data_IF_289955712625
#
_entry.id   IF_289955712625
#
_cell.length_a   1.000
_cell.length_b   1.000
_cell.length_c   1.000
_cell.angle_alpha   90.00
_cell.angle_beta   90.00
_cell.angle_gamma   90.00
#
_symmetry.space_group_name_H-M   'P 1'
#
loop_
_entity.id
_entity.type
_entity.pdbx_description
1 polymer ?
#
# COMPACT_ATOMS: atom_id res chain seq x y z
N UNK A 1 9.12 3.30 -7.99
CA UNK A 1 7.78 3.70 -7.95
C UNK A 1 7.61 5.34 -7.88
N UNK A 2 7.27 6.20 -8.65
CA UNK A 2 7.28 7.75 -7.88
C UNK A 2 5.47 7.93 -8.09
N UNK A 3 5.00 8.13 -7.14
CA UNK A 3 3.53 8.39 -6.58
C UNK A 3 3.34 10.13 -6.35
N UNK A 4 2.42 10.26 -6.80
CA UNK A 4 1.66 11.88 -6.17
C UNK A 4 0.19 11.28 -5.79
N UNK A 5 -0.29 11.81 -4.58
CA UNK A 5 -1.32 11.62 -3.76
C UNK A 5 -1.71 12.96 -3.50
N UNK A 6 -2.99 13.16 -3.60
CA UNK A 6 -4.54 13.96 -3.12
C UNK A 6 -4.67 13.21 -2.28
N UNK A 7 -5.24 14.17 -1.02
CA UNK A 7 -6.00 14.00 -0.06
C UNK A 7 -6.71 15.38 0.96
N UNK A 8 -8.36 15.08 1.07
CA UNK A 8 -9.07 16.12 1.04
C UNK A 8 -9.61 15.59 2.40
N UNK A 9 -9.61 16.54 3.45
CA UNK A 9 -10.15 16.05 4.64
C UNK A 9 -11.85 16.44 4.47
N UNK A 10 -12.50 15.48 4.56
CA UNK A 10 -13.76 15.39 4.32
C UNK A 10 -14.31 14.88 5.96
N UNK A 11 -13.57 15.12 7.00
CA UNK A 11 -14.20 14.97 8.36
C UNK A 11 -14.68 16.25 9.05
N UNK A 12 -15.34 15.97 10.01
CA UNK A 12 -15.92 17.43 10.93
C UNK A 12 -14.78 17.81 11.44
N UNK A 13 -13.47 17.51 11.63
CA UNK A 13 -12.22 17.43 12.53
C UNK A 13 -11.31 17.95 11.94
N UNK A 14 -10.15 19.17 12.23
CA UNK A 14 -8.77 19.35 12.09
C UNK A 14 -7.93 18.07 12.28
N UNK A 15 -7.15 17.28 11.33
CA UNK A 15 -6.71 15.62 11.09
C UNK A 15 -5.18 16.27 11.26
N UNK A 16 -4.51 16.04 12.43
CA UNK A 16 -3.06 16.22 12.82
C UNK A 16 -1.98 14.95 12.00
N UNK A 17 -2.57 14.04 11.76
CA UNK A 17 -2.15 12.80 11.25
C UNK A 17 -2.74 12.51 9.87
N UNK A 18 -2.00 11.57 9.35
CA UNK A 18 -2.84 10.72 7.84
C UNK A 18 -2.13 9.20 8.19
N UNK A 19 -2.97 8.45 7.51
CA UNK A 19 -2.31 7.58 7.49
C UNK A 19 -2.59 6.48 5.76
N UNK A 20 -1.18 5.94 5.86
CA UNK A 20 -1.66 5.14 4.13
C UNK A 20 -1.23 4.05 4.63
N UNK A 21 -1.77 2.94 3.54
CA UNK A 21 -1.47 2.04 3.45
C UNK A 21 -0.58 0.83 2.67
N UNK A 22 1.12 0.43 2.91
CA UNK A 22 1.43 0.12 1.85
C UNK A 22 1.39 -1.49 1.85
N UNK A 23 0.84 -2.29 1.06
CA UNK A 23 -0.09 -3.71 1.14
C UNK A 23 1.55 -4.55 0.54
N UNK A 24 1.57 -3.85 0.03
CA UNK A 24 3.29 -4.67 -0.59
C UNK A 24 3.79 -5.31 0.59
N UNK A 25 4.21 -4.32 1.67
CA UNK A 25 4.67 -4.69 2.70
C UNK A 25 4.34 -6.24 3.60
N UNK A 26 3.06 -6.27 3.39
CA UNK A 26 2.50 -7.57 4.45
C UNK A 26 3.38 -9.09 3.89
N UNK A 27 4.02 -8.76 2.96
CA UNK A 27 4.87 -10.44 2.42
C UNK A 27 6.35 -10.42 2.73
N UNK A 28 6.54 -9.08 3.83
CA UNK A 28 8.26 -9.16 4.31
C UNK A 28 8.74 -10.44 5.03
N UNK A 29 7.74 -10.64 6.08
CA UNK A 29 8.19 -12.00 6.98
C UNK A 29 7.07 -12.44 7.60
N UNK A 30 7.24 -13.45 8.70
CA UNK A 30 6.28 -14.32 9.63
C UNK A 30 5.92 -12.95 10.50
N UNK A 31 5.92 -12.31 10.64
CA UNK A 31 5.21 -11.52 12.00
C UNK A 31 4.28 -10.49 11.18
N UNK A 32 4.01 -10.34 10.04
CA UNK A 32 3.19 -9.93 9.47
C UNK A 32 1.80 -10.23 10.04
N UNK A 33 0.60 -9.21 9.79
CA UNK A 33 -0.49 -9.84 10.04
C UNK A 33 -1.43 -10.90 8.88
N UNK A 34 -0.67 -10.30 7.35
CA UNK A 34 -1.34 -11.75 6.44
C UNK A 34 -0.36 -12.82 6.57
N UNK A 35 1.21 -12.65 7.24
CA UNK A 35 1.86 -13.90 7.73
C UNK A 35 0.77 -14.76 8.71
N UNK A 36 0.53 -14.49 9.31
CA UNK A 36 -0.23 -14.97 10.90
C UNK A 36 -1.65 -15.78 10.14
N UNK A 37 -2.34 -14.55 9.48
CA UNK A 37 -3.22 -15.19 8.86
C UNK A 37 -3.26 -16.96 8.12
N UNK A 38 -2.05 -16.35 6.88
CA UNK A 38 -1.72 -17.55 5.99
C UNK A 38 -1.42 -18.88 7.01
N UNK A 39 -1.11 -18.56 8.02
CA UNK A 39 -0.51 -19.75 9.01
C UNK A 39 -2.16 -20.33 9.66
N UNK A 40 -2.96 -19.59 10.25
CA UNK A 40 -4.09 -19.76 11.06
C UNK A 40 -5.11 -20.68 10.02
N UNK A 41 -4.84 -20.31 8.67
CA UNK A 41 -5.47 -21.10 7.66
C UNK A 41 -4.74 -22.60 7.32
N UNK A 42 -4.00 -23.35 8.37
CA UNK A 42 -3.10 -24.26 7.82
C UNK A 42 -2.26 -24.12 6.75
N UNK A 43 -1.86 -23.23 6.32
CA UNK A 43 -0.96 -23.05 5.70
C UNK A 43 0.15 -22.80 5.69
N UNK A 44 1.08 -23.58 5.62
CA UNK A 44 2.90 -23.57 5.94
C UNK A 44 3.59 -23.49 4.82
N UNK A 45 2.98 -22.99 3.61
CA UNK A 45 3.74 -22.32 2.26
C UNK A 45 4.71 -20.64 2.64
N UNK A 46 4.00 -20.14 3.05
CA UNK A 46 4.43 -19.09 3.47
C UNK A 46 5.52 -18.59 4.71
N UNK A 47 5.16 -19.23 5.43
CA UNK A 47 6.15 -19.42 6.73
C UNK A 47 7.51 -19.94 6.37
N UNK A 48 7.63 -21.15 5.58
CA UNK A 48 8.58 -21.62 4.96
C UNK A 48 9.29 -21.12 3.47
N UNK A 49 9.12 -20.04 3.32
CA UNK A 49 9.01 -19.00 2.03
C UNK A 49 10.82 -18.35 2.18
N UNK A 50 11.50 -18.63 1.52
CA UNK A 50 12.66 -18.68 1.02
C UNK A 50 12.52 -17.23 1.06
N UNK A 51 13.75 -16.07 1.82
CA UNK A 51 13.73 -14.62 1.37
C UNK A 51 13.18 -14.25 0.25
N UNK A 52 14.65 -14.66 -1.04
CA UNK A 52 13.50 -14.87 -2.12
C UNK A 52 12.58 -14.68 -2.79
N UNK A 53 11.45 -15.47 -2.29
CA UNK A 53 10.13 -15.49 -2.41
C UNK A 53 9.12 -14.57 -1.61
N UNK A 54 9.82 -13.97 -0.99
CA UNK A 54 9.29 -12.65 0.01
C UNK A 54 8.99 -11.69 -0.66
N UNK A 55 8.07 -11.05 -0.34
CA UNK A 55 7.70 -9.33 -0.93
C UNK A 55 7.79 -8.69 0.26
N UNK A 56 8.14 -7.13 -0.67
CA UNK A 56 8.59 -6.13 0.27
C UNK A 56 8.27 -4.87 -0.36
N UNK A 57 7.91 -3.76 -0.22
CA UNK A 57 8.39 -2.41 -0.18
C UNK A 57 9.68 -1.68 0.58
N UNK A 58 10.32 -0.53 -0.30
CA UNK A 58 11.22 0.09 0.39
C UNK A 58 11.13 1.26 0.65
N UNK A 59 10.56 2.13 1.23
CA UNK A 59 10.01 3.61 0.99
C UNK A 59 11.44 4.22 1.01
N UNK A 60 12.05 5.53 -0.15
CA UNK A 60 13.15 6.10 -0.10
C UNK A 60 12.49 7.81 0.10
N UNK A 61 11.40 8.12 -0.04
CA UNK A 61 11.22 9.18 0.67
C UNK A 61 9.38 9.42 0.45
N UNK A 62 9.00 10.40 1.51
CA UNK A 62 7.67 10.86 1.36
C UNK A 62 7.66 12.24 1.37
N UNK A 63 7.32 13.04 0.80
CA UNK A 63 7.39 14.66 0.90
C UNK A 63 6.30 15.32 0.90
N UNK A 64 5.84 16.24 1.36
CA UNK A 64 5.23 17.65 1.48
C UNK A 64 5.43 18.54 2.21
N UNK A 65 5.25 19.83 1.87
CA UNK A 65 5.76 20.91 2.48
C UNK A 65 5.31 20.93 4.37
N UNK A 66 3.89 19.55 4.26
CA UNK A 66 3.47 20.17 5.68
C UNK A 66 3.78 18.52 6.25
N UNK A 67 4.83 17.53 5.89
CA UNK A 67 4.89 16.64 6.66
C UNK A 67 5.82 16.81 7.42
N UNK A 68 5.95 16.14 9.04
CA UNK A 68 6.80 16.63 9.75
C UNK A 68 7.38 15.21 9.89
N UNK A 69 6.93 14.35 10.22
CA UNK A 69 7.79 12.39 10.19
C UNK A 69 7.05 11.69 9.61
N UNK A 70 7.33 10.97 9.25
CA UNK A 70 6.65 9.76 8.89
C UNK A 70 7.28 8.13 9.90
N UNK A 71 6.77 7.09 9.62
CA UNK A 71 7.39 5.72 10.52
C UNK A 71 6.06 5.13 10.13
N UNK A 72 6.56 3.49 10.11
CA UNK A 72 5.56 2.46 9.91
C UNK A 72 5.58 1.97 11.12
N UNK A 73 4.00 1.18 11.51
CA UNK A 73 3.28 0.74 12.85
C UNK A 73 4.67 -0.25 12.68
N UNK A 74 4.35 -0.34 14.72
CA UNK A 74 5.53 -2.05 14.62
C UNK A 74 4.95 -3.07 14.80
N UNK A 75 3.52 -2.88 14.71
CA UNK A 75 2.63 -3.99 14.98
C UNK A 75 1.53 -4.41 13.53
N UNK A 76 2.22 -3.32 12.76
CA UNK A 76 1.76 -3.34 11.59
C UNK A 76 2.39 -2.82 10.44
N UNK A 77 3.22 -3.68 10.17
CA UNK A 77 4.54 -3.55 9.40
C UNK A 77 4.15 -2.86 7.75
N UNK A 78 2.68 -2.83 7.29
CA UNK A 78 1.89 -2.28 6.40
C UNK A 78 0.94 -1.25 6.69
N UNK A 79 1.31 -0.61 7.69
CA UNK A 79 0.73 1.02 7.82
C UNK A 79 1.28 2.10 7.81
N UNK A 80 1.68 2.89 7.28
CA UNK A 80 2.24 4.39 7.72
C UNK A 80 1.36 5.14 7.97
N UNK A 81 2.18 5.69 9.16
CA UNK A 81 1.81 6.94 9.90
C UNK A 81 2.47 8.36 9.78
N UNK A 82 1.85 9.48 8.76
CA UNK A 82 2.37 10.72 8.49
C UNK A 82 1.73 11.94 9.41
N UNK A 83 3.09 12.30 10.31
CA UNK A 83 2.15 13.41 11.44
C UNK A 83 2.82 14.79 10.32
N UNK A 84 1.58 15.62 10.59
CA UNK A 84 1.63 17.00 10.06
C UNK A 84 2.19 18.20 10.91
N UNK A 85 2.88 18.79 9.81
CA UNK A 85 3.20 20.37 10.98
C UNK A 85 2.25 20.82 11.73
N UNK A 86 0.67 21.30 10.56
CA UNK A 86 0.15 21.70 10.36
C UNK A 86 -1.04 20.92 10.67
N UNK A 87 -1.94 21.04 11.54
CA UNK A 87 -3.45 20.14 10.88
C UNK A 87 -3.99 20.50 9.43
N UNK A 88 -4.49 19.65 9.34
CA UNK A 88 -4.99 19.31 7.79
C UNK A 88 -6.78 20.29 8.43
N UNK A 89 -7.26 21.56 8.25
CA UNK A 89 -8.25 21.68 8.54
C UNK A 89 -9.81 21.01 7.85
N UNK A 90 -10.53 21.03 8.05
CA UNK A 90 -11.86 20.06 7.22
C UNK A 90 -12.19 21.03 5.75
N UNK A 91 -12.33 20.38 4.84
CA UNK A 91 -12.66 20.92 3.34
C UNK A 91 -10.92 21.42 2.91
N UNK A 92 -10.13 21.30 3.58
CA UNK A 92 -8.45 21.38 3.67
C UNK A 92 -7.97 20.05 2.94
N UNK A 93 -7.00 20.56 2.45
CA UNK A 93 -6.31 19.27 1.42
C UNK A 93 -4.81 19.68 1.50
N UNK A 94 -4.23 17.93 1.10
CA UNK A 94 -2.56 17.84 1.26
C UNK A 94 -2.41 17.21 -0.39
N UNK A 95 -1.19 17.36 -0.71
CA UNK A 95 -0.65 16.39 -1.65
C UNK A 95 0.77 15.99 -1.12
N UNK A 96 0.88 14.77 -1.42
CA UNK A 96 1.99 13.88 -0.81
C UNK A 96 2.66 13.20 -2.28
N UNK A 97 3.93 13.26 -2.09
CA UNK A 97 5.11 12.35 -3.06
C UNK A 97 5.77 11.54 -2.69
N UNK A 98 5.86 10.25 -3.03
CA UNK A 98 5.98 9.41 -2.60
C UNK A 98 7.04 8.60 -3.79
N UNK A 99 8.28 8.03 -3.10
CA UNK A 99 8.92 6.99 -3.72
C UNK A 99 9.71 5.75 -3.39
N UNK A 100 9.37 5.12 -3.93
CA UNK A 100 9.54 3.70 -3.22
C UNK A 100 9.76 2.84 -4.52
N UNK A 101 10.26 0.94 -3.92
CA UNK A 101 10.39 0.76 -5.02
C UNK A 101 9.74 -0.39 -4.02
N UNK A 102 9.12 -1.70 -4.85
CA UNK A 102 8.41 -2.87 -4.38
C UNK A 102 9.20 -4.43 -5.22
N UNK A 103 9.38 -5.13 -4.16
CA UNK A 103 9.60 -6.36 -4.37
C UNK A 103 8.72 -7.51 -4.08
N UNK A 104 7.87 -7.90 -5.40
CA UNK A 104 7.06 -8.58 -5.69
C UNK A 104 7.38 -10.14 -4.62
N UNK A 105 6.56 -10.70 -4.49
CA UNK A 105 6.48 -12.17 -3.47
C UNK A 105 6.10 -13.05 -4.55
N UNK A 106 6.23 -14.44 -4.61
CA UNK A 106 6.10 -15.55 -5.27
C UNK A 106 4.35 -15.57 -5.49
N UNK A 107 3.51 -15.36 -6.67
CA UNK A 107 2.56 -15.33 -6.51
C UNK A 107 1.42 -16.33 -5.86
N UNK A 108 1.94 -17.69 -6.03
CA UNK A 108 1.45 -18.61 -5.14
C UNK A 108 0.85 -18.20 -3.58
N UNK A 109 1.46 -17.63 -3.29
CA UNK A 109 0.82 -17.01 -1.43
C UNK A 109 -0.64 -16.60 -1.68
N UNK A 110 -0.95 -15.73 -2.59
CA UNK A 110 -2.04 -14.94 -2.84
C UNK A 110 -2.68 -14.71 -4.35
N UNK A 111 -2.59 -15.29 -5.39
CA UNK A 111 -2.31 -14.59 -6.36
C UNK A 111 -1.60 -13.14 -6.90
N UNK A 112 -1.36 -12.68 -6.20
CA UNK A 112 -0.17 -10.99 -6.18
C UNK A 112 1.10 -11.75 -6.03
N UNK A 113 2.29 -11.13 -7.19
CA UNK A 113 3.26 -11.46 -7.39
C UNK A 113 3.45 -11.58 -8.28
N UNK A 114 5.14 -12.04 -8.38
CA UNK A 114 5.48 -13.04 -10.04
C UNK A 114 5.38 -14.35 -9.95
N UNK A 115 5.35 -15.31 -11.14
CA UNK A 115 5.50 -16.71 -11.27
C UNK A 115 5.93 -16.46 -12.90
N UNK A 116 7.14 -17.41 -12.50
CA UNK A 116 8.20 -17.25 -13.87
C UNK A 116 8.46 -15.96 -14.86
N UNK A 117 7.66 -15.67 -15.60
CA UNK A 117 7.65 -14.30 -16.51
C UNK A 117 6.45 -13.36 -16.23
N UNK A 118 5.71 -13.76 -15.41
CA UNK A 118 4.52 -12.93 -15.39
C UNK A 118 4.52 -12.80 -13.84
N UNK A 119 3.77 -11.13 -14.16
CA UNK A 119 3.99 -10.27 -13.00
C UNK A 119 2.07 -9.71 -12.56
N UNK A 120 1.55 -9.92 -11.50
CA UNK A 120 0.06 -9.87 -11.31
C UNK A 120 0.39 -9.18 -9.89
N UNK A 121 -0.62 -7.97 -10.82
CA UNK A 121 -0.02 -6.49 -9.77
C UNK A 121 -1.51 -6.68 -9.26
N UNK A 122 -1.99 -6.38 -7.97
CA UNK A 122 -3.59 -6.27 -7.11
C UNK A 122 -3.09 -5.49 -6.15
N UNK A 123 -3.66 -3.98 -5.94
CA UNK A 123 -3.47 -3.33 -4.43
C UNK A 123 -2.20 -3.15 -4.51
N UNK A 124 -1.54 -2.83 -5.38
CA UNK A 124 0.23 -2.97 -5.26
C UNK A 124 0.52 -1.18 -5.18
N UNK A 125 -0.35 -0.37 -5.30
CA UNK A 125 -0.06 1.06 -4.59
C UNK A 125 -0.12 1.07 -3.51
N UNK A 126 0.43 1.93 -2.97
CA UNK A 126 0.48 3.38 -1.76
C UNK A 126 -0.96 3.86 -1.53
N UNK A 127 -1.98 3.52 -0.77
CA UNK A 127 -3.46 4.45 -0.68
C UNK A 127 -3.83 5.35 0.48
N UNK A 128 -4.63 6.01 0.87
CA UNK A 128 -4.58 6.58 1.86
C UNK A 128 -5.81 5.27 3.01
N UNK A 129 -5.83 5.28 4.02
CA UNK A 129 -6.66 4.67 4.74
C UNK A 129 -7.56 5.23 4.72
N UNK A 130 -8.72 4.27 4.78
CA UNK A 130 -10.18 4.98 5.01
C UNK A 130 -10.48 5.50 6.28
N UNK A 131 -11.13 7.09 6.21
CA UNK A 131 -11.47 7.72 7.30
C UNK A 131 -12.69 7.81 7.44
N UNK A 132 -13.84 7.48 8.68
CA UNK A 132 -15.15 7.95 8.75
C UNK A 132 -14.97 8.71 10.35
N UNK A 133 -15.98 9.50 9.98
CA UNK A 133 -16.19 10.01 11.78
C UNK A 133 -14.97 10.72 11.94
N UNK A 134 -13.89 11.03 11.61
CA UNK A 134 -12.64 11.34 11.89
C UNK A 134 -11.77 10.27 12.73
N UNK A 135 -12.35 9.13 12.60
CA UNK A 135 -11.66 8.02 13.11
C UNK A 135 -10.98 6.97 11.84
N UNK A 136 -9.79 6.95 11.58
CA UNK A 136 -9.37 6.10 10.56
C UNK A 136 -9.27 5.07 10.55
N UNK A 137 -9.88 4.33 9.97
CA UNK A 137 -9.47 2.84 10.15
C UNK A 137 -8.54 2.11 8.94
N UNK A 138 -7.41 1.95 9.29
CA UNK A 138 -6.27 1.18 8.87
C UNK A 138 -6.73 -0.03 8.73
N UNK A 139 -6.23 -0.71 7.74
CA UNK A 139 -6.17 -1.91 7.55
C UNK A 139 -5.30 -2.92 6.99
N UNK A 140 -4.50 -3.81 7.69
CA UNK A 140 -3.66 -4.58 6.97
C UNK A 140 -4.02 -5.56 5.98
N UNK A 141 -3.07 -5.28 5.14
CA UNK A 141 -3.49 -6.48 3.98
C UNK A 141 -3.75 -8.03 5.06
N UNK A 142 -4.71 -8.64 4.86
CA UNK A 142 -4.93 -10.38 4.84
C UNK A 142 -5.41 -10.95 3.84
N UNK A 143 -5.44 -10.80 2.34
CA UNK A 143 -5.98 -10.75 1.45
C UNK A 143 -7.38 -11.41 1.49
N UNK A 144 -8.11 -10.85 1.88
CA UNK A 144 -9.85 -10.87 2.37
C UNK A 144 -10.49 -10.03 0.77
N UNK A 145 -11.04 -10.71 0.30
CA UNK A 145 -12.29 -10.19 -0.75
C UNK A 145 -13.06 -8.93 -0.58
N UNK A 146 -13.51 -9.14 1.15
CA UNK A 146 -13.78 -7.77 1.68
C UNK A 146 -13.28 -6.94 2.03
N UNK A 147 -12.17 -6.41 1.88
CA UNK A 147 -11.01 -5.31 2.80
C UNK A 147 -11.35 -4.23 1.71
N UNK A 148 -12.00 -3.31 2.08
CA UNK A 148 -12.34 -1.97 1.82
C UNK A 148 -10.93 -0.69 1.02
N UNK A 149 -11.25 -0.67 0.35
CA UNK A 149 -9.89 0.87 -0.20
C UNK A 149 -10.98 1.65 -0.41
N UNK A 150 -10.58 3.06 0.26
CA UNK A 150 -11.22 4.29 -0.23
C UNK A 150 -10.94 4.33 -1.99
N UNK A 151 -12.44 5.25 -2.14
CA UNK A 151 -12.35 5.10 -4.01
C UNK A 151 -11.18 6.65 -4.03
N UNK A 152 -10.78 6.25 -5.16
CA UNK A 152 -9.83 7.06 -5.84
C UNK A 152 -9.29 7.16 -7.50
N UNK A 153 -9.24 8.52 -7.47
CA UNK A 153 -8.86 8.19 -8.98
C UNK A 153 -7.44 7.90 -9.10
N UNK A 154 -7.05 7.43 -10.65
CA UNK A 154 -5.67 6.92 -10.61
C UNK A 154 -5.37 7.15 -12.12
N UNK A 155 -4.25 7.99 -12.40
CA UNK A 155 -3.71 7.76 -13.48
C UNK A 155 -2.23 7.14 -13.55
N UNK A 156 -2.41 5.77 -14.45
CA UNK A 156 -0.88 5.49 -14.69
C UNK A 156 0.10 5.39 -15.51
N UNK A 157 1.19 6.01 -15.33
CA UNK A 157 2.19 5.67 -16.60
C UNK A 157 3.11 4.28 -16.33
N UNK A 158 3.06 3.84 -16.78
CA UNK A 158 3.99 1.99 -16.65
C UNK A 158 4.53 2.19 -17.90
N UNK A 159 6.39 1.92 -17.68
CA UNK A 159 7.20 1.67 -18.59
C UNK A 159 8.12 0.21 -18.05
N UNK A 160 8.08 -0.82 -18.82
CA UNK A 160 8.55 -1.98 -18.84
C UNK A 160 9.05 -2.25 -19.88
N UNK A 161 9.35 -3.33 -20.06
CA UNK A 161 11.01 -3.79 -21.11
C UNK A 161 9.71 -4.51 -22.68
N UNK A 162 10.45 -4.40 -23.73
CA UNK A 162 10.00 -4.53 -24.80
C UNK A 162 9.06 -5.89 -24.87
N UNK A 163 9.58 -7.35 -24.47
CA UNK A 163 8.86 -8.45 -24.39
C UNK A 163 8.15 -8.79 -23.31
N UNK A 164 7.70 -7.85 -22.65
CA UNK A 164 6.25 -7.60 -21.56
C UNK A 164 5.14 -7.66 -22.72
N UNK A 165 4.03 -7.79 -22.21
CA UNK A 165 2.81 -7.56 -22.58
C UNK A 165 1.71 -7.23 -21.36
N UNK A 166 1.35 -5.61 -21.52
CA UNK A 166 0.78 -4.84 -19.95
C UNK A 166 -0.90 -5.49 -20.74
N UNK A 167 -1.56 -6.36 -19.54
CA UNK A 167 -3.23 -6.43 -19.70
C UNK A 167 -3.54 -5.51 -18.18
N UNK A 168 -4.77 -5.05 -18.92
CA UNK A 168 -5.12 -4.28 -17.23
C UNK A 168 -6.83 -3.56 -17.58
N UNK A 169 -7.50 -3.77 -16.49
CA UNK A 169 -8.72 -3.55 -16.41
C UNK A 169 -9.10 -1.91 -16.60
N UNK A 170 -7.94 -0.78 -16.69
CA UNK A 170 -7.97 -0.21 -16.52
C UNK A 170 -8.44 0.79 -17.82
N UNK A 171 -8.65 2.37 -18.03
CA UNK A 171 -8.81 2.35 -19.43
C UNK A 171 -7.66 2.65 -19.96
N UNK A 172 -7.17 2.67 -21.52
CA UNK A 172 -5.70 2.91 -21.60
C UNK A 172 -5.98 4.26 -22.69
N UNK A 173 -5.47 5.26 -22.35
CA UNK A 173 -5.35 6.59 -22.97
C UNK A 173 -3.86 6.74 -23.44
N UNK A 174 -4.37 6.53 -24.92
CA UNK A 174 -3.11 6.35 -26.14
C UNK A 174 -2.19 8.17 -26.48
#
# INVERSE_FOLDING_TARGET
IYQIMKFKNTSNTPLKEIFLEDWSNSYLDNTTSLAKRISDEYSRSFSFAQKKQRGSSSINNIKSNNIETWERLDNTLDIIKVNLKKPISTGGSIEIEIYYSIKLPDSKFTGYGYDDDNFYLKNWLIVFSNISNSIWYNQSNLNLDDQSLQKAGYELKISFDEDLHLFSNLIKNN
#
